data_IF_094615826347
#
_entry.id   IF_094615826347
#
_cell.length_a   1.000
_cell.length_b   1.000
_cell.length_c   1.000
_cell.angle_alpha   90.00
_cell.angle_beta   90.00
_cell.angle_gamma   90.00
#
_symmetry.space_group_name_H-M   'P 1'
#
loop_
_entity.id
_entity.type
_entity.pdbx_description
1 polymer ?
#
# COMPACT_ATOMS: atom_id res chain seq x y z
N UNK A 1 -10.57 -2.06 -11.19
CA UNK A 1 -8.94 -1.98 -10.71
C UNK A 1 -8.77 -2.33 -9.72
N UNK A 2 -9.59 -1.54 -8.84
CA UNK A 2 -9.30 -1.17 -6.94
C UNK A 2 -9.75 -2.73 -6.54
N UNK A 3 -10.54 -3.31 -6.83
CA UNK A 3 -10.62 -4.96 -6.56
C UNK A 3 -9.42 -5.88 -6.86
N UNK A 4 -9.28 -5.82 -8.10
CA UNK A 4 -8.02 -6.45 -8.62
C UNK A 4 -6.98 -6.03 -8.20
N UNK A 5 -6.41 -4.56 -7.44
CA UNK A 5 -5.87 -4.39 -7.01
C UNK A 5 -5.39 -4.94 -5.34
N UNK A 6 -6.69 -4.53 -4.72
CA UNK A 6 -7.13 -5.27 -3.64
C UNK A 6 -6.15 -7.24 -3.54
N UNK A 7 -6.92 -8.11 -4.72
CA UNK A 7 -6.95 -9.23 -4.28
C UNK A 7 -4.91 -9.15 -4.67
N UNK A 8 -4.04 -8.18 -5.73
CA UNK A 8 -3.01 -8.61 -5.29
C UNK A 8 -1.96 -7.79 -3.95
N UNK A 9 -2.71 -6.83 -3.38
CA UNK A 9 -1.86 -6.79 -2.14
C UNK A 9 -2.41 -8.32 -1.47
N UNK A 10 -3.10 -8.36 -1.24
CA UNK A 10 -2.93 -10.16 -0.71
C UNK A 10 -2.69 -10.89 -0.81
N UNK A 11 -2.38 -11.11 -1.98
CA UNK A 11 -1.70 -12.16 -2.05
C UNK A 11 0.04 -12.21 -1.53
N UNK A 12 0.55 -11.64 -0.83
CA UNK A 12 1.58 -11.09 -0.30
C UNK A 12 1.00 -10.98 1.43
N UNK A 13 1.64 -11.88 2.19
CA UNK A 13 1.61 -12.07 3.26
C UNK A 13 1.91 -11.16 4.02
N UNK A 14 2.80 -10.10 3.88
CA UNK A 14 3.57 -9.19 4.76
C UNK A 14 2.25 -7.64 4.76
N UNK A 15 1.61 -7.76 3.60
CA UNK A 15 0.23 -6.92 3.71
C UNK A 15 -0.86 -7.07 4.39
N UNK A 16 -1.63 -6.00 4.69
CA UNK A 16 -2.81 -6.34 4.99
C UNK A 16 -3.90 -5.16 4.61
N UNK A 17 -4.74 -4.96 4.61
CA UNK A 17 -6.13 -4.28 3.59
C UNK A 17 -6.50 -3.61 5.21
N UNK A 18 -6.83 -2.22 5.18
CA UNK A 18 -7.53 -1.33 6.22
C UNK A 18 -8.42 -1.37 5.20
N UNK A 19 -9.67 -1.50 6.23
CA UNK A 19 -11.31 -1.80 5.40
C UNK A 19 -11.70 -2.22 3.97
N UNK A 20 -12.58 -1.72 4.02
CA UNK A 20 -13.92 -2.76 2.61
C UNK A 20 -13.28 -1.98 1.40
N UNK A 21 -12.83 -2.32 0.35
CA UNK A 21 -12.48 -1.65 -0.91
C UNK A 21 -13.57 -1.76 -1.71
N UNK A 22 -14.72 -0.54 -1.42
CA UNK A 22 -15.72 -0.48 -2.06
C UNK A 22 -15.69 0.00 -3.58
N UNK A 23 -14.73 1.36 -3.74
CA UNK A 23 -14.72 2.57 -4.40
C UNK A 23 -13.04 2.22 -5.31
N UNK A 24 -13.10 3.43 -6.09
CA UNK A 24 -11.35 3.22 -6.59
C UNK A 24 -10.63 3.18 -5.48
N UNK A 25 -10.29 3.24 -4.15
CA UNK A 25 -9.56 3.54 -2.93
C UNK A 25 -9.26 2.69 -2.77
N UNK A 26 -7.87 1.76 -2.44
CA UNK A 26 -7.22 0.74 -1.47
C UNK A 26 -6.24 1.63 -0.37
N UNK A 27 -6.54 0.96 0.78
CA UNK A 27 -5.80 1.17 1.63
C UNK A 27 -5.07 0.26 2.79
N UNK A 28 -4.07 0.15 2.85
CA UNK A 28 -3.24 -1.30 2.88
C UNK A 28 -2.43 -0.58 4.08
N UNK A 29 -1.20 -1.40 4.73
CA UNK A 29 0.12 -1.37 5.62
C UNK A 29 0.66 -2.82 5.30
N UNK A 30 2.09 -2.43 5.90
CA UNK A 30 2.57 -3.75 6.45
C UNK A 30 1.93 -4.28 7.58
N UNK A 31 1.93 -5.26 8.18
CA UNK A 31 0.97 -6.37 9.11
C UNK A 31 1.78 -5.57 10.23
N UNK A 32 1.55 -5.02 11.21
CA UNK A 32 2.10 -4.99 13.17
C UNK A 32 3.25 -3.99 12.76
N UNK A 33 3.18 -3.43 12.10
CA UNK A 33 4.63 -2.22 12.06
C UNK A 33 4.11 -0.92 11.46
N UNK A 34 4.03 0.23 12.24
CA UNK A 34 3.46 1.28 11.98
C UNK A 34 4.68 2.25 10.92
N UNK A 35 6.01 1.64 11.49
CA UNK A 35 7.39 2.49 11.69
C UNK A 35 7.85 2.01 9.93
N UNK A 36 7.54 0.26 9.58
CA UNK A 36 8.07 -0.43 8.62
C UNK A 36 7.26 0.46 7.40
N UNK A 37 5.76 0.21 7.54
CA UNK A 37 4.45 1.54 6.58
C UNK A 37 5.37 2.67 6.40
N UNK A 38 5.33 3.52 7.40
CA UNK A 38 5.83 4.81 7.09
C UNK A 38 7.53 4.60 6.17
N UNK A 39 8.44 3.42 6.65
CA UNK A 39 9.56 3.74 5.58
C UNK A 39 9.21 3.06 4.49
N UNK A 40 7.78 2.50 4.36
CA UNK A 40 7.80 1.87 2.62
C UNK A 40 7.15 3.28 2.09
N UNK A 41 6.71 3.65 3.17
CA UNK A 41 6.01 4.95 2.19
C UNK A 41 6.94 6.13 1.36
N UNK A 42 7.84 6.12 2.48
CA UNK A 42 9.03 7.36 2.25
C UNK A 42 9.60 6.41 0.94
N UNK A 43 10.39 5.36 1.19
CA UNK A 43 11.02 4.74 0.04
C UNK A 43 10.58 4.64 -1.41
N UNK A 44 8.89 4.64 -1.43
CA UNK A 44 8.13 4.59 -2.50
C UNK A 44 8.35 5.60 -2.89
N UNK A 45 8.08 7.24 -2.29
CA UNK A 45 8.10 8.27 -2.78
C UNK A 45 9.32 8.78 -3.23
N UNK A 46 10.33 8.27 -2.25
CA UNK A 46 11.97 8.64 -3.41
C UNK A 46 12.30 7.59 -4.56
N UNK A 47 11.47 6.42 -4.84
CA UNK A 47 11.46 5.97 -5.91
C UNK A 47 10.92 6.49 -7.26
N UNK A 48 9.84 6.84 -7.05
CA UNK A 48 9.05 8.06 -7.88
C UNK A 48 8.51 7.08 -9.10
N UNK A 49 8.60 6.05 -9.08
CA UNK A 49 7.49 5.32 -9.99
C UNK A 49 6.04 5.23 -9.88
N UNK A 50 5.64 5.16 -8.65
CA UNK A 50 4.38 5.72 -8.47
C UNK A 50 4.34 6.63 -7.31
N UNK A 51 2.53 7.21 -7.11
CA UNK A 51 2.80 8.51 -6.18
C UNK A 51 1.60 7.99 -5.30
N UNK A 52 1.88 7.83 -4.36
CA UNK A 52 0.94 7.30 -2.94
C UNK A 52 0.75 8.25 -1.57
N UNK A 53 -0.56 8.59 -1.26
CA UNK A 53 -1.03 9.00 0.09
C UNK A 53 -0.74 8.07 1.29
N UNK A 54 -0.72 9.26 2.48
CA UNK A 54 -0.80 8.21 3.61
C UNK A 54 -2.14 8.48 4.51
N UNK A 55 -2.33 8.12 5.49
CA UNK A 55 -3.56 8.33 6.55
C UNK A 55 -3.11 7.60 7.70
N UNK A 56 -3.78 8.25 9.10
CA UNK A 56 -3.49 7.78 9.82
C UNK A 56 -5.12 7.72 10.70
N UNK A 57 -5.29 6.74 11.50
CA UNK A 57 -6.31 6.53 12.12
C UNK A 57 -6.22 6.20 13.91
N UNK A 58 -6.80 7.14 14.46
CA UNK A 58 -7.13 6.26 16.24
C UNK A 58 -7.91 6.00 16.27
N UNK A 59 -7.51 4.39 16.68
CA UNK A 59 -8.44 3.72 17.55
C UNK A 59 -9.10 4.27 19.08
N UNK A 60 -10.14 3.76 19.40
CA UNK A 60 -10.97 4.36 20.83
C UNK A 60 -9.74 3.85 21.86
N UNK A 61 -9.37 3.04 21.76
CA UNK A 61 -8.46 2.31 22.79
C UNK A 61 -6.76 2.55 22.86
N UNK A 62 -6.56 4.18 22.12
CA UNK A 62 -5.44 5.08 21.95
C UNK A 62 -4.38 4.31 21.18
N UNK A 63 -4.79 3.43 20.07
CA UNK A 63 -3.62 2.61 19.40
C UNK A 63 -4.01 3.86 17.82
N UNK A 64 -2.57 4.05 17.40
CA UNK A 64 -2.38 4.90 16.06
C UNK A 64 -2.52 3.62 14.67
N UNK A 65 -3.12 3.67 13.98
CA UNK A 65 -2.88 2.72 12.68
C UNK A 65 -2.60 3.43 11.43
N UNK A 66 -1.15 3.79 10.91
CA UNK A 66 -0.87 4.15 9.86
C UNK A 66 -1.09 3.59 8.51
N UNK A 67 -1.55 4.44 7.57
CA UNK A 67 -1.71 3.14 6.15
C UNK A 67 -1.10 4.20 5.40
N UNK A 68 -1.12 3.39 4.17
CA UNK A 68 -0.84 3.97 2.91
C UNK A 68 -2.35 3.87 1.82
N UNK A 69 -2.38 4.50 1.17
CA UNK A 69 -4.11 5.19 0.47
C UNK A 69 -3.21 5.02 -1.04
N UNK A 70 -3.62 3.72 -1.63
CA UNK A 70 -3.61 3.99 -3.54
C UNK A 70 -4.92 4.40 -3.64
N UNK A 71 -4.98 5.20 -4.67
CA UNK A 71 -6.67 5.48 -5.69
C UNK A 71 -5.77 5.06 -6.78
N UNK A 72 -7.13 4.49 -7.67
CA UNK A 72 -7.69 4.68 -9.14
C UNK A 72 -8.21 5.56 -9.59
N UNK A 73 -7.27 6.66 -10.46
CA UNK A 73 -7.28 8.28 -10.68
C UNK A 73 -7.64 7.82 -12.05
N UNK A 74 -6.66 7.16 -12.61
CA UNK A 74 -6.87 7.34 -14.21
C UNK A 74 -7.73 6.63 -14.77
N UNK A 75 -8.81 7.03 -16.08
CA UNK A 75 -9.58 6.25 -16.57
C UNK A 75 -9.22 5.19 -17.37
N UNK A 76 -8.03 5.05 -17.73
CA UNK A 76 -7.07 4.21 -18.93
C UNK A 76 -6.25 3.17 -17.79
N UNK A 77 -7.12 2.85 -16.66
CA UNK A 77 -5.99 1.92 -15.49
C UNK A 77 -6.53 1.11 -16.06
N UNK A 78 -5.62 0.07 -16.34
CA UNK A 78 -5.59 -1.30 -16.55
C UNK A 78 -5.06 -2.57 -15.42
N UNK A 79 -5.23 -3.92 -15.63
CA UNK A 79 -4.88 -4.70 -14.98
C UNK A 79 -3.05 -5.19 -14.99
N UNK A 80 -2.09 -4.31 -16.14
CA UNK A 80 -1.18 -3.83 -16.24
C UNK A 80 -0.54 -3.22 -15.17
N UNK A 81 -0.97 -2.22 -15.43
CA UNK A 81 -1.05 -0.61 -14.51
C UNK A 81 -1.07 -1.23 -13.32
N UNK A 82 -1.83 -1.92 -12.65
CA UNK A 82 -1.86 -2.70 -10.93
C UNK A 82 -1.13 -3.17 -10.76
N UNK A 83 -0.67 -4.27 -11.79
CA UNK A 83 0.35 -5.43 -11.63
C UNK A 83 1.77 -4.54 -11.59
N UNK A 84 1.69 -3.65 -12.53
CA UNK A 84 3.04 -2.40 -11.91
C UNK A 84 2.83 -1.74 -10.65
N UNK A 85 2.24 -1.57 -10.33
CA UNK A 85 2.04 -0.66 -9.15
C UNK A 85 2.30 -1.53 -7.82
N UNK A 86 1.90 -2.82 -8.30
CA UNK A 86 1.78 -4.12 -6.92
C UNK A 86 3.48 -4.35 -7.04
N UNK A 87 4.27 -4.71 -8.14
CA UNK A 87 5.17 -5.26 -8.48
C UNK A 87 6.48 -3.86 -7.51
N UNK A 88 6.49 -2.45 -8.00
CA UNK A 88 7.32 -1.72 -7.48
C UNK A 88 7.14 -1.83 -5.86
N UNK A 89 5.32 -1.46 -4.90
CA UNK A 89 5.38 -2.00 -3.67
C UNK A 89 6.19 -3.12 -3.35
N UNK A 90 5.73 -4.50 -3.87
CA UNK A 90 7.41 -5.56 -3.25
C UNK A 90 8.68 -5.45 -3.51
N UNK A 91 8.96 -4.77 -4.40
CA UNK A 91 10.27 -4.73 -4.87
C UNK A 91 11.01 -3.52 -3.80
N UNK A 92 10.20 -2.47 -4.02
CA UNK A 92 10.51 -1.83 -2.61
C UNK A 92 10.40 -2.46 -1.13
N UNK A 93 9.65 -3.03 -0.85
CA UNK A 93 9.46 -3.71 0.37
C UNK A 93 10.60 -4.76 0.30
N UNK A 94 11.00 -5.09 -0.34
CA UNK A 94 12.44 -6.57 -0.88
C UNK A 94 13.42 -5.55 -0.22
N UNK A 95 13.70 -4.54 -0.65
CA UNK A 95 14.74 -3.74 -0.16
C UNK A 95 15.23 -3.18 0.99
N UNK A 96 13.99 -2.82 1.36
CA UNK A 96 13.40 -2.67 3.15
C UNK A 96 13.88 -3.78 3.64
N UNK A 97 13.40 -5.51 3.18
CA UNK A 97 13.77 -5.96 4.54
C UNK A 97 15.00 -6.74 3.95
N UNK A 98 16.06 -6.58 2.95
CA UNK A 98 17.42 -7.02 2.91
C UNK A 98 18.18 -6.27 3.91
N UNK A 99 18.13 -5.16 4.17
CA UNK A 99 18.93 -4.07 4.89
C UNK A 99 19.19 -4.36 6.45
N UNK A 100 18.49 -5.44 6.91
CA UNK A 100 18.87 -6.09 8.22
C UNK A 100 19.56 -7.07 8.87
#
# INVERSE_FOLDING_TARGET
MAKYLELLIKSDTRFEIIGDVTMGLVCFRIKDSNDLTKRLHKRLENDGRIHLVTASVKMPEGEEIFFIRIAIVHIFTDEAICEYAFKVIVDVTNELTVGQ
#
